data_IF_713816612491
#
_entry.id   IF_713816612491
#
_cell.length_a   1.000
_cell.length_b   1.000
_cell.length_c   1.000
_cell.angle_alpha   90.00
_cell.angle_beta   90.00
_cell.angle_gamma   90.00
#
_symmetry.space_group_name_H-M   'P 1'
#
loop_
_entity.id
_entity.type
_entity.pdbx_description
1 polymer ?
#
# COMPACT_ATOMS: atom_id res chain seq x y z
N UNK A 1 -9.29 7.76 -8.66
CA UNK A 1 -9.57 8.25 -6.96
C UNK A 1 -10.84 9.14 -7.04
N UNK A 2 -10.85 10.14 -7.91
CA UNK A 2 -12.11 10.91 -8.73
C UNK A 2 -12.04 10.32 -9.72
N UNK A 3 -13.64 9.18 -9.29
CA UNK A 3 -14.32 8.62 -10.24
C UNK A 3 -15.71 8.20 -10.00
N UNK A 4 -15.30 7.49 -8.82
CA UNK A 4 -17.29 7.04 -7.95
C UNK A 4 -17.96 7.68 -7.43
N UNK A 5 -19.02 8.16 -7.84
CA UNK A 5 -20.00 9.21 -7.35
C UNK A 5 -20.43 10.78 -7.97
N UNK A 6 -19.59 10.65 -9.41
CA UNK A 6 -20.09 11.58 -9.79
C UNK A 6 -21.38 11.42 -11.28
N UNK A 7 -22.20 11.36 -10.63
CA UNK A 7 -23.45 11.39 -11.72
C UNK A 7 -23.86 12.75 -12.44
N UNK A 8 -23.49 13.04 -13.65
CA UNK A 8 -23.55 14.41 -14.05
C UNK A 8 -24.10 13.66 -15.88
N UNK A 9 -25.08 13.97 -16.00
CA UNK A 9 -25.43 13.76 -17.16
C UNK A 9 -25.15 14.17 -18.92
N UNK A 10 -24.34 15.38 -18.48
CA UNK A 10 -24.07 16.22 -19.24
C UNK A 10 -22.51 16.01 -19.80
N UNK A 11 -21.64 15.56 -19.10
CA UNK A 11 -20.17 15.30 -19.54
C UNK A 11 -20.14 15.31 -20.77
N UNK A 12 -19.03 16.07 -21.33
CA UNK A 12 -19.13 16.41 -22.86
C UNK A 12 -17.56 15.91 -23.35
N UNK A 13 -16.61 15.86 -23.09
CA UNK A 13 -15.41 14.53 -22.83
C UNK A 13 -14.80 14.39 -21.40
N UNK A 14 -13.78 13.67 -22.32
CA UNK A 14 -12.97 12.57 -20.54
C UNK A 14 -11.59 12.60 -21.35
N UNK A 15 -10.70 12.61 -20.87
CA UNK A 15 -9.03 12.81 -21.18
C UNK A 15 -8.36 12.15 -20.40
N UNK A 16 -7.97 11.44 -20.42
CA UNK A 16 -6.87 10.24 -19.97
C UNK A 16 -5.55 10.70 -20.24
N UNK A 17 -5.51 11.70 -19.28
CA UNK A 17 -3.83 12.05 -19.27
C UNK A 17 -2.72 10.98 -19.08
N UNK A 18 -2.73 9.92 -18.60
CA UNK A 18 -2.22 8.87 -18.16
C UNK A 18 -2.98 7.52 -18.80
N UNK A 19 -2.45 6.66 -18.97
CA UNK A 19 -2.74 5.12 -19.38
C UNK A 19 -3.53 4.73 -17.91
N UNK A 20 -4.85 4.05 -17.71
CA UNK A 20 -5.53 3.54 -17.30
C UNK A 20 -5.05 2.09 -16.97
N UNK A 21 -5.39 1.52 -15.42
CA UNK A 21 -4.62 0.12 -15.09
C UNK A 21 -5.34 -0.87 -16.03
N UNK A 22 -6.17 -0.75 -16.54
CA UNK A 22 -6.86 -1.76 -17.00
C UNK A 22 -8.30 -1.43 -18.38
N UNK A 23 -8.64 -2.05 -19.11
CA UNK A 23 -9.50 -1.81 -20.16
C UNK A 23 -10.77 -1.78 -18.97
N UNK A 24 -11.43 -2.66 -17.56
CA UNK A 24 -12.59 -2.46 -17.04
C UNK A 24 -12.40 -0.87 -16.20
N UNK A 25 -10.89 -0.27 -15.80
CA UNK A 25 -11.18 1.19 -15.05
C UNK A 25 -11.04 2.18 -16.44
N UNK A 26 -10.66 1.90 -17.65
CA UNK A 26 -11.11 2.78 -18.69
C UNK A 26 -12.29 2.74 -19.18
N UNK A 27 -13.15 1.89 -19.74
CA UNK A 27 -14.98 1.16 -19.61
C UNK A 27 -15.25 2.26 -18.53
N UNK A 28 -15.03 1.79 -17.55
CA UNK A 28 -15.83 2.33 -16.14
C UNK A 28 -15.85 4.26 -16.14
N UNK A 29 -14.70 4.61 -16.71
CA UNK A 29 -14.41 5.96 -16.62
C UNK A 29 -15.09 6.57 -17.96
N UNK A 30 -14.42 6.29 -19.10
CA UNK A 30 -15.24 6.80 -20.43
C UNK A 30 -17.03 7.00 -20.33
N UNK A 31 -17.49 5.60 -19.47
CA UNK A 31 -18.67 5.82 -19.12
C UNK A 31 -19.70 6.49 -18.49
N UNK A 32 -18.72 7.88 -18.14
CA UNK A 32 -19.50 8.83 -17.64
C UNK A 32 -19.85 10.21 -18.77
N UNK A 33 -19.18 9.86 -19.50
CA UNK A 33 -19.77 10.82 -20.45
C UNK A 33 -20.92 10.79 -21.34
N UNK A 34 -21.70 11.76 -22.18
CA UNK A 34 -22.82 11.13 -23.21
C UNK A 34 -23.76 10.82 -22.19
N UNK A 35 -24.30 10.80 -20.92
CA UNK A 35 -25.59 9.88 -20.74
C UNK A 35 -26.72 10.62 -20.83
N UNK A 36 -26.76 11.73 -21.53
CA UNK A 36 -27.65 12.56 -21.69
C UNK A 36 -28.11 11.92 -23.38
N UNK A 37 -27.44 11.10 -24.04
CA UNK A 37 -27.37 10.47 -25.30
C UNK A 37 -27.11 12.04 -26.21
N UNK A 38 -26.28 12.72 -25.91
CA UNK A 38 -25.63 13.57 -27.08
C UNK A 38 -24.31 13.34 -26.99
N UNK A 39 -23.13 13.57 -28.08
CA UNK A 39 -22.21 13.00 -28.55
C UNK A 39 -21.39 13.65 -27.53
N UNK A 40 -20.58 12.87 -27.19
CA UNK A 40 -19.19 13.40 -25.85
C UNK A 40 -18.07 12.63 -26.91
N UNK A 41 -16.73 13.29 -26.21
CA UNK A 41 -15.45 12.80 -26.79
C UNK A 41 -14.28 12.31 -26.07
N UNK A 42 -14.06 11.26 -26.68
CA UNK A 42 -13.17 10.68 -25.00
C UNK A 42 -11.75 10.00 -26.02
N UNK A 43 -10.48 10.53 -24.96
CA UNK A 43 -9.50 10.67 -25.69
C UNK A 43 -8.06 10.06 -24.81
N UNK A 44 -7.50 9.18 -25.02
CA UNK A 44 -6.47 8.78 -24.42
C UNK A 44 -4.89 9.12 -25.05
N UNK A 45 -4.26 9.99 -23.95
CA UNK A 45 -2.75 10.63 -24.06
C UNK A 45 -1.70 9.58 -23.36
N UNK A 46 -2.04 7.92 -24.85
CA UNK A 46 -1.30 7.14 -24.76
C UNK A 46 0.30 7.25 -24.37
N UNK A 47 1.29 7.37 -23.12
CA UNK A 47 2.55 7.31 -23.42
C UNK A 47 3.30 5.75 -22.55
N UNK A 48 4.41 4.98 -23.62
CA UNK A 48 5.50 4.35 -22.55
C UNK A 48 5.73 4.73 -21.72
N UNK A 49 5.79 5.48 -20.94
CA UNK A 49 6.48 6.17 -20.10
C UNK A 49 5.28 6.01 -18.77
N UNK A 50 4.18 6.12 -18.89
CA UNK A 50 3.26 5.69 -17.82
C UNK A 50 3.23 4.26 -17.35
N UNK A 51 3.50 3.32 -18.93
CA UNK A 51 3.57 1.43 -18.34
C UNK A 51 4.14 1.36 -17.63
N UNK A 52 5.80 1.98 -17.72
CA UNK A 52 6.94 1.72 -16.80
C UNK A 52 6.39 1.47 -15.73
N UNK A 53 5.95 2.91 -15.32
CA UNK A 53 5.23 2.90 -13.83
C UNK A 53 4.20 2.76 -13.52
N UNK A 54 3.26 1.99 -13.91
CA UNK A 54 2.05 0.99 -13.72
C UNK A 54 2.94 -0.47 -13.30
N UNK A 55 3.45 -0.60 -14.18
CA UNK A 55 4.79 -1.84 -14.22
C UNK A 55 5.46 -2.12 -12.84
N UNK A 56 5.76 -0.74 -12.70
CA UNK A 56 6.77 -0.86 -11.22
C UNK A 56 5.70 -0.96 -10.18
N UNK A 57 4.58 -0.43 -9.70
CA UNK A 57 3.52 -0.27 -9.06
C UNK A 57 3.41 -1.91 -8.97
N UNK A 58 3.26 -2.52 -10.09
CA UNK A 58 2.44 -4.25 -9.89
C UNK A 58 3.54 -5.12 -9.48
N UNK A 59 5.40 -4.76 -9.44
CA UNK A 59 5.87 -5.66 -9.26
C UNK A 59 6.56 -5.26 -7.88
N UNK A 60 6.14 -4.00 -7.34
CA UNK A 60 6.55 -3.79 -5.96
C UNK A 60 5.46 -4.13 -5.07
N UNK A 61 4.34 -4.93 -5.65
CA UNK A 61 3.08 -5.44 -4.54
C UNK A 61 3.46 -6.88 -4.54
N UNK A 62 4.46 -7.54 -5.17
CA UNK A 62 4.63 -9.01 -5.02
C UNK A 62 5.26 -8.76 -3.83
N UNK A 63 5.56 -9.98 -2.83
CA UNK A 63 6.28 -9.44 -1.26
C UNK A 63 7.48 -10.85 -1.74
N UNK A 64 8.32 -10.77 -0.95
CA UNK A 64 9.61 -11.67 -1.13
C UNK A 64 9.19 -13.31 -0.28
N UNK A 65 9.69 -14.24 -0.26
CA UNK A 65 8.87 -15.18 -0.23
C UNK A 65 9.75 -15.54 1.47
N UNK A 66 10.38 -14.91 1.78
CA UNK A 66 11.29 -15.27 3.16
C UNK A 66 10.44 -13.82 4.02
N UNK A 67 10.15 -13.00 3.38
CA UNK A 67 9.59 -12.10 4.05
C UNK A 67 7.98 -12.52 4.40
N UNK A 68 7.37 -13.12 3.11
CA UNK A 68 6.19 -13.94 3.28
C UNK A 68 5.59 -14.61 4.49
N UNK A 69 6.93 -15.99 3.90
CA UNK A 69 7.01 -17.09 5.64
C UNK A 69 7.38 -16.56 6.91
N UNK A 70 8.61 -15.43 7.07
CA UNK A 70 8.20 -15.12 8.28
C UNK A 70 6.78 -13.95 8.73
N UNK A 71 6.26 -13.17 7.87
CA UNK A 71 5.14 -12.82 8.28
C UNK A 71 4.20 -13.99 8.95
N UNK A 72 3.46 -15.18 7.66
CA UNK A 72 3.00 -16.21 8.27
C UNK A 72 3.11 -16.63 9.30
N UNK A 73 4.49 -17.22 9.89
CA UNK A 73 4.99 -17.63 10.74
C UNK A 73 4.66 -17.01 11.91
N UNK A 74 5.19 -15.40 12.35
CA UNK A 74 4.31 -14.06 13.04
C UNK A 74 2.65 -14.26 13.09
N UNK A 75 2.06 -14.60 12.07
CA UNK A 75 0.57 -14.38 12.47
C UNK A 75 -0.14 -15.47 13.04
N UNK A 76 0.23 -16.76 12.26
CA UNK A 76 0.10 -18.14 12.71
C UNK A 76 0.61 -19.18 13.91
N UNK A 77 1.92 -18.22 14.80
CA UNK A 77 2.14 -18.63 15.88
C UNK A 77 1.25 -18.06 17.22
N UNK A 78 0.71 -17.24 16.70
CA UNK A 78 -0.45 -16.34 17.97
C UNK A 78 -1.34 -17.87 18.55
N UNK A 79 -1.96 -17.19 19.82
CA UNK A 79 -2.78 -18.18 20.32
C UNK A 79 -4.00 -17.43 20.25
N UNK A 80 -5.31 -17.96 20.12
CA UNK A 80 -6.66 -17.27 20.24
C UNK A 80 -6.59 -15.90 19.63
N UNK A 81 -7.54 -14.75 19.92
CA UNK A 81 -7.09 -13.69 18.84
C UNK A 81 -5.98 -12.70 19.92
N UNK A 82 -5.84 -12.34 18.41
CA UNK A 82 -4.63 -11.57 18.68
C UNK A 82 -4.91 -10.66 17.99
N UNK A 83 -3.93 -9.62 17.55
CA UNK A 83 -4.16 -7.78 16.91
C UNK A 83 -2.52 -7.53 16.49
N UNK A 84 -3.20 -6.99 15.17
CA UNK A 84 -2.00 -6.75 14.61
C UNK A 84 -1.67 -5.03 13.63
N UNK A 85 -0.36 -4.12 13.95
CA UNK A 85 -0.42 -2.94 13.39
C UNK A 85 0.27 -3.12 11.58
N UNK A 86 -0.93 -3.15 10.61
CA UNK A 86 -0.35 -2.90 9.32
C UNK A 86 1.10 -2.22 8.83
N UNK A 87 1.11 -1.33 9.51
CA UNK A 87 2.18 -0.72 9.18
C UNK A 87 3.29 -1.24 10.29
N UNK A 88 3.55 -1.82 11.65
CA UNK A 88 4.49 -2.51 12.28
C UNK A 88 5.08 -3.69 11.55
N UNK A 89 3.80 -4.40 10.79
CA UNK A 89 4.33 -5.65 9.90
C UNK A 89 5.15 -5.54 8.77
N UNK A 90 4.32 -4.24 8.26
CA UNK A 90 5.02 -3.49 6.81
C UNK A 90 6.68 -3.28 7.31
N UNK A 91 6.66 -2.51 8.19
CA UNK A 91 7.90 -2.66 8.14
C UNK A 91 9.09 -3.66 8.81
N UNK A 92 8.51 -4.27 9.51
CA UNK A 92 9.22 -5.41 9.92
C UNK A 92 9.86 -6.43 9.04
N UNK A 93 8.83 -6.63 7.50
CA UNK A 93 8.77 -7.54 6.67
C UNK A 93 9.03 -6.84 5.69
N UNK A 94 9.03 -5.29 5.31
CA UNK A 94 9.59 -4.94 4.03
C UNK A 94 8.53 -5.22 3.34
N UNK A 95 7.25 -5.43 3.40
CA UNK A 95 5.96 -5.56 2.50
C UNK A 95 5.28 -4.54 2.83
N UNK A 96 4.35 -3.94 1.12
CA UNK A 96 3.62 -2.70 1.35
C UNK A 96 2.34 -2.97 2.00
N UNK A 97 1.47 -1.92 2.74
CA UNK A 97 0.36 -2.22 3.36
C UNK A 97 -0.42 -3.01 2.73
N UNK A 98 -0.76 -2.57 1.58
CA UNK A 98 -2.05 -2.94 0.61
C UNK A 98 -1.58 -4.51 0.44
N UNK A 99 -0.58 -5.07 0.19
CA UNK A 99 0.17 -6.15 0.37
C UNK A 99 -0.21 -7.62 1.44
N UNK A 100 -0.08 -6.98 2.54
CA UNK A 100 -0.42 -7.13 4.13
C UNK A 100 -1.97 -7.46 3.75
N UNK A 101 -2.25 -6.47 3.64
CA UNK A 101 -3.98 -6.67 3.67
C UNK A 101 -4.33 -7.73 2.79
N UNK A 102 -4.11 -8.02 1.40
CA UNK A 102 -4.28 -9.20 0.77
C UNK A 102 -3.65 -10.24 1.26
N UNK A 103 -2.94 -10.22 1.98
CA UNK A 103 -2.06 -11.70 2.62
C UNK A 103 -3.34 -12.24 3.47
N UNK A 104 -3.53 -11.27 4.31
CA UNK A 104 -4.73 -11.39 5.46
C UNK A 104 -5.65 -11.87 4.58
N UNK A 105 -6.52 -11.07 3.57
CA UNK A 105 -7.88 -11.43 3.04
C UNK A 105 -7.49 -13.04 2.85
N UNK A 106 -6.57 -13.50 1.66
CA UNK A 106 -5.85 -14.98 1.57
C UNK A 106 -6.35 -15.95 2.66
N UNK A 107 -5.89 -15.38 3.51
CA UNK A 107 -5.78 -16.50 4.59
C UNK A 107 -6.90 -16.36 5.48
N UNK A 108 -8.28 -15.20 5.68
CA UNK A 108 -9.52 -15.30 5.94
C UNK A 108 -10.53 -16.35 5.10
N UNK A 109 -10.13 -16.25 3.56
CA UNK A 109 -10.34 -16.33 2.80
C UNK A 109 -10.70 -17.99 2.59
N UNK A 110 -9.35 -18.57 3.01
CA UNK A 110 -9.28 -19.94 3.42
C UNK A 110 -9.63 -20.91 4.49
N UNK A 111 -10.12 -19.72 5.32
CA UNK A 111 -10.06 -20.04 6.51
C UNK A 111 -9.26 -20.41 8.12
N UNK A 112 -8.15 -19.66 7.63
CA UNK A 112 -7.29 -19.90 8.79
C UNK A 112 -7.22 -18.91 9.93
N UNK A 113 -8.03 -17.28 9.56
CA UNK A 113 -8.21 -16.31 10.54
C UNK A 113 -9.56 -15.74 10.49
N UNK A 114 -10.23 -14.92 11.05
CA UNK A 114 -11.02 -14.65 10.83
C UNK A 114 -11.14 -13.00 11.56
N UNK A 115 -11.56 -12.15 11.06
CA UNK A 115 -11.57 -10.72 11.07
C UNK A 115 -12.12 -10.37 12.59
N UNK A 116 -11.64 -9.30 13.51
CA UNK A 116 -12.34 -8.96 14.59
C UNK A 116 -12.43 -7.45 14.32
N UNK A 117 -13.18 -6.27 15.20
CA UNK A 117 -13.21 -5.23 15.44
C UNK A 117 -11.89 -4.43 15.45
N UNK A 118 -11.41 -3.34 14.59
CA UNK A 118 -10.35 -2.66 14.83
C UNK A 118 -10.90 -1.84 16.24
N UNK A 119 -9.03 -1.43 16.95
CA UNK A 119 -9.52 -0.53 17.51
C UNK A 119 -8.46 0.33 17.71
N UNK A 120 -7.94 1.72 18.14
CA UNK A 120 -6.73 2.18 18.66
C UNK A 120 -6.30 1.64 20.31
N UNK A 121 -5.18 1.53 20.04
CA UNK A 121 -3.97 0.57 21.03
C UNK A 121 -3.93 1.92 22.38
N UNK A 122 -3.80 3.29 21.75
CA UNK A 122 -3.71 4.18 22.44
C UNK A 122 -4.54 5.69 22.05
N UNK A 123 -4.83 6.36 23.06
CA UNK A 123 -5.06 7.92 22.99
C UNK A 123 -4.16 8.97 23.50
N UNK A 124 -4.48 10.23 22.82
CA UNK A 124 -3.49 10.59 22.65
C UNK A 124 -4.78 11.98 23.58
N UNK A 125 -4.16 12.20 24.84
CA UNK A 125 -5.42 13.29 25.31
C UNK A 125 -4.25 14.55 25.63
N UNK A 126 -5.55 15.74 26.10
CA UNK A 126 -4.83 16.70 26.52
C UNK A 126 -6.27 17.06 27.28
N UNK A 127 -5.61 18.19 28.21
CA UNK A 127 -6.47 18.77 29.13
C UNK A 127 -7.04 20.13 28.86
N UNK A 128 -8.30 20.42 28.97
CA UNK A 128 -8.67 21.25 28.41
C UNK A 128 -9.45 22.24 29.48
N UNK A 129 -9.46 21.61 31.13
CA UNK A 129 -9.42 21.98 31.88
C UNK A 129 -8.09 21.73 33.42
N UNK A 130 -8.06 22.04 33.92
CA UNK A 130 -6.63 21.64 34.82
C UNK A 130 -7.10 20.39 35.16
N UNK A 131 -6.34 19.51 36.52
CA UNK A 131 -6.63 18.46 36.82
C UNK A 131 -7.21 18.61 38.17
N UNK A 132 -6.74 19.74 38.86
CA UNK A 132 -7.44 19.89 40.30
C UNK A 132 -9.21 20.04 39.59
N UNK A 133 -9.53 20.65 38.60
CA UNK A 133 -11.08 21.13 38.55
C UNK A 133 -11.61 19.27 37.94
N UNK A 134 -11.16 18.69 36.96
CA UNK A 134 -10.95 17.28 36.67
C UNK A 134 -11.77 16.25 37.76
N UNK A 135 -10.50 16.25 39.07
CA UNK A 135 -10.54 16.04 40.60
C UNK A 135 -11.87 16.06 41.01
N UNK A 136 -12.22 17.62 40.90
CA UNK A 136 -13.31 17.92 41.66
C UNK A 136 -14.74 17.55 41.20
N UNK A 137 -15.29 17.25 42.86
CA UNK A 137 -16.95 16.78 42.41
C UNK A 137 -16.93 15.01 42.01
N UNK A 138 -15.80 14.23 41.98
CA UNK A 138 -15.39 13.15 41.22
C UNK A 138 -15.95 12.42 43.21
N UNK A 139 -16.29 11.02 42.95
CA UNK A 139 -16.77 10.08 43.77
C UNK A 139 -15.21 9.50 44.30
N UNK A 140 -14.80 8.64 45.24
CA UNK A 140 -13.47 8.51 45.72
C UNK A 140 -12.90 7.41 44.52
N UNK A 141 -14.31 6.48 44.12
CA UNK A 141 -13.68 5.67 43.25
C UNK A 141 -13.38 6.03 41.48
N UNK A 142 -13.95 7.09 41.28
CA UNK A 142 -13.73 8.10 40.16
C UNK A 142 -12.33 8.22 40.03
N UNK A 143 -12.09 8.84 41.84
CA UNK A 143 -10.54 9.77 41.96
C UNK A 143 -9.67 9.22 41.69
N UNK A 144 -9.53 7.84 42.52
CA UNK A 144 -8.48 6.92 41.95
C UNK A 144 -8.44 6.71 40.77
N UNK A 145 -9.21 6.63 39.86
CA UNK A 145 -9.45 5.80 38.59
C UNK A 145 -8.50 6.97 37.61
N UNK A 146 -9.05 8.26 37.97
CA UNK A 146 -8.70 9.45 37.03
C UNK A 146 -7.05 9.61 37.44
N UNK A 147 -6.76 9.67 38.93
CA UNK A 147 -5.08 9.22 39.05
C UNK A 147 -4.22 8.26 38.68
N UNK A 148 -4.73 7.02 38.17
CA UNK A 148 -4.27 6.14 37.27
C UNK A 148 -4.08 6.23 36.56
N UNK A 149 -5.30 6.93 35.40
CA UNK A 149 -4.97 7.51 34.09
C UNK A 149 -4.63 8.85 33.70
N UNK A 150 -4.67 9.13 35.03
CA UNK A 150 -3.52 10.48 34.58
C UNK A 150 -2.70 11.12 36.31
N UNK A 151 -1.63 10.69 36.16
CA UNK A 151 -0.76 10.71 37.12
C UNK A 151 -0.14 11.81 37.30
N UNK A 152 0.45 12.58 38.16
CA UNK A 152 0.71 13.84 38.41
C UNK A 152 2.04 14.36 37.39
N UNK A 153 1.98 14.71 36.41
CA UNK A 153 3.16 15.66 36.08
C UNK A 153 3.74 17.45 35.79
N UNK A 154 4.85 17.60 35.85
CA UNK A 154 5.17 18.81 35.73
C UNK A 154 4.75 19.76 34.81
N UNK A 155 3.45 19.20 34.16
CA UNK A 155 2.96 20.41 32.59
C UNK A 155 2.04 19.41 32.67
N UNK A 156 0.63 20.18 32.32
CA UNK A 156 -0.74 19.54 32.56
C UNK A 156 -1.27 19.77 30.48
N UNK A 157 -0.34 20.90 29.86
CA UNK A 157 -0.55 21.63 28.57
C UNK A 157 -0.02 20.80 27.76
N UNK A 158 0.46 19.35 27.19
CA UNK A 158 1.18 18.87 26.50
C UNK A 158 0.18 17.63 26.37
N UNK A 159 0.17 17.14 24.82
CA UNK A 159 -0.60 15.77 24.57
C UNK A 159 0.68 14.24 25.52
N UNK A 160 -0.57 13.59 26.56
CA UNK A 160 -0.28 12.36 27.15
C UNK A 160 -0.25 11.31 26.22
N UNK A 161 -0.36 10.43 26.37
CA UNK A 161 -0.66 8.92 25.49
C UNK A 161 -1.00 8.08 26.64
N UNK A 162 -2.01 7.71 26.75
CA UNK A 162 -2.96 6.45 27.47
C UNK A 162 -3.16 5.50 26.61
N UNK A 163 -2.46 3.88 27.48
CA UNK A 163 -2.85 2.86 26.78
C UNK A 163 -3.79 2.22 27.47
N UNK A 164 -5.19 2.25 27.30
CA UNK A 164 -6.44 1.67 27.79
C UNK A 164 -5.98 0.22 28.20
N UNK A 165 -5.40 -0.43 27.72
CA UNK A 165 -4.89 -1.93 28.24
C UNK A 165 -4.19 -1.91 29.44
N UNK A 166 -3.44 -0.84 29.59
CA UNK A 166 -2.38 -0.67 30.99
C UNK A 166 -3.14 0.20 32.23
N UNK A 167 -4.09 1.00 31.40
CA UNK A 167 -4.77 1.40 32.31
C UNK A 167 -5.85 0.49 33.22
N UNK A 168 -6.50 -0.32 32.03
CA UNK A 168 -7.44 -1.75 32.33
C UNK A 168 -6.82 -2.05 33.26
N UNK A 169 -5.63 -2.82 33.32
CA UNK A 169 -4.70 -3.45 34.14
C UNK A 169 -4.53 -2.98 35.52
N UNK A 170 -4.39 -1.91 35.30
CA UNK A 170 -4.53 -0.99 36.48
C UNK A 170 -5.27 -0.45 37.31
N UNK A 171 -6.35 -0.34 36.47
CA UNK A 171 -7.80 -0.23 37.27
C UNK A 171 -8.38 -1.36 37.98
N UNK A 172 -8.47 -2.27 37.18
CA UNK A 172 -9.53 -3.55 37.19
C UNK A 172 -10.52 -3.20 36.27
N UNK A 173 -10.75 -2.55 35.37
CA UNK A 173 -11.57 -2.05 34.24
C UNK A 173 -10.90 -2.84 33.30
N UNK A 174 -12.33 -2.55 32.05
CA UNK A 174 -12.02 -3.52 30.62
C UNK A 174 -11.21 -2.49 30.22
N UNK A 175 -11.00 -2.16 28.78
CA UNK A 175 -10.11 -1.81 27.95
C UNK A 175 -11.31 -0.82 27.41
N UNK A 176 -12.60 -1.29 26.98
CA UNK A 176 -13.82 -0.53 26.15
C UNK A 176 -14.26 0.14 27.46
N UNK A 177 -14.25 -0.03 28.79
CA UNK A 177 -14.92 1.04 30.05
C UNK A 177 -13.80 1.84 29.82
N UNK A 178 -12.24 2.19 29.62
CA UNK A 178 -11.73 2.69 29.87
C UNK A 178 -11.87 3.49 28.84
N UNK A 179 -11.92 3.53 27.27
CA UNK A 179 -12.12 3.97 25.92
C UNK A 179 -13.44 4.59 26.01
N UNK A 180 -14.24 4.14 26.73
CA UNK A 180 -15.79 5.00 27.15
C UNK A 180 -15.75 5.94 28.07
N UNK A 181 -14.70 6.01 29.59
CA UNK A 181 -14.42 7.10 30.16
C UNK A 181 -13.80 8.31 29.38
N UNK A 182 -12.65 7.70 28.79
CA UNK A 182 -12.04 9.56 27.66
C UNK A 182 -13.01 9.71 26.79
N UNK A 183 -13.81 9.19 25.78
CA UNK A 183 -14.64 9.56 25.37
C UNK A 183 -15.67 10.50 26.24
N UNK A 184 -16.50 10.37 26.91
CA UNK A 184 -17.72 10.95 28.15
C UNK A 184 -16.49 11.74 28.92
N UNK A 185 -15.41 12.17 29.08
CA UNK A 185 -14.66 13.58 29.65
C UNK A 185 -14.27 13.86 28.10
N UNK A 186 -14.38 13.94 27.00
CA UNK A 186 -14.43 14.68 25.60
C UNK A 186 -15.20 15.39 25.84
N UNK A 187 -16.82 14.57 25.67
CA UNK A 187 -17.94 15.20 25.28
C UNK A 187 -18.62 16.23 26.10
N UNK A 188 -18.05 15.85 27.75
CA UNK A 188 -18.18 16.69 29.03
C UNK A 188 -17.63 18.12 28.61
N UNK A 189 -16.53 18.28 27.63
CA UNK A 189 -15.21 19.27 27.32
C UNK A 189 -13.96 19.48 27.94
N UNK A 190 -13.96 18.31 28.84
CA UNK A 190 -12.81 18.16 29.89
C UNK A 190 -11.17 17.66 29.79
N UNK A 191 -11.50 16.74 28.45
CA UNK A 191 -10.28 16.46 27.47
C UNK A 191 -10.69 16.97 25.88
N UNK A 192 -9.51 17.30 25.27
CA UNK A 192 -9.18 16.75 24.18
C UNK A 192 -8.29 15.62 24.00
N UNK A 193 -9.30 14.49 23.16
CA UNK A 193 -8.79 13.41 22.81
C UNK A 193 -8.67 13.20 20.99
N UNK A 194 -7.55 11.99 21.05
CA UNK A 194 -6.82 11.82 20.01
C UNK A 194 -6.78 10.24 19.85
N UNK A 195 -7.35 9.29 19.28
CA UNK A 195 -7.06 8.10 18.91
C UNK A 195 -5.77 7.91 18.37
N UNK A 196 -5.05 6.76 18.69
CA UNK A 196 -3.54 6.94 18.10
C UNK A 196 -3.14 5.15 17.63
N UNK A 197 -2.59 4.72 17.05
CA UNK A 197 -2.02 3.55 16.67
C UNK A 197 -3.17 2.81 16.53
N UNK A 198 -3.78 2.63 15.40
CA UNK A 198 -5.21 1.91 14.69
C UNK A 198 -4.39 -0.05 15.01
N UNK A 199 -5.31 -0.72 15.39
CA UNK A 199 -4.27 -2.39 15.20
C UNK A 199 -6.01 -2.87 14.67
N UNK A 200 -5.66 -3.61 13.95
CA UNK A 200 -6.68 -5.05 13.64
C UNK A 200 -6.60 -6.01 14.34
N UNK A 201 -7.91 -6.28 14.88
CA UNK A 201 -7.86 -7.97 15.68
C UNK A 201 -8.32 -8.72 14.29
N UNK A 202 -7.87 -9.65 14.79
CA UNK A 202 -7.81 -11.12 14.69
C UNK A 202 -8.35 -12.09 15.44
N UNK A 203 -9.20 -13.72 14.83
CA UNK A 203 -8.61 -14.69 15.68
C UNK A 203 -8.56 -15.99 14.79
N UNK A 204 -7.41 -16.64 15.57
CA UNK A 204 -6.95 -18.22 15.06
C UNK A 204 -7.89 -19.25 14.84
N UNK A 205 -8.37 -19.19 13.42
CA UNK A 205 -9.58 -20.68 13.40
C UNK A 205 -8.87 -22.18 13.27
N UNK A 206 -7.30 -21.97 12.34
CA UNK A 206 -7.21 -23.27 12.41
C UNK A 206 -5.46 -22.80 11.40
N UNK A 207 -4.83 -24.21 12.46
CA UNK A 207 -3.57 -23.83 11.84
C UNK A 207 -2.97 -24.95 10.64
N UNK A 208 -2.05 -24.21 9.31
CA UNK A 208 -1.69 -24.93 8.85
C UNK A 208 -1.12 -26.69 9.07
N UNK A 209 -1.43 -27.82 8.17
CA UNK A 209 -0.73 -29.08 8.26
C UNK A 209 0.82 -28.99 7.92
N UNK A 210 1.11 -27.46 7.19
CA UNK A 210 2.42 -27.55 6.76
C UNK A 210 2.63 -25.91 6.32
N UNK A 211 3.11 -25.01 6.89
CA UNK A 211 3.40 -23.80 6.46
C UNK A 211 4.28 -23.73 5.09
N UNK A 212 5.07 -24.33 5.12
CA UNK A 212 5.92 -24.47 4.00
C UNK A 212 5.09 -24.62 2.39
N UNK A 213 4.40 -25.46 3.03
CA UNK A 213 2.78 -25.41 1.31
C UNK A 213 2.02 -23.88 1.52
N UNK A 214 1.44 -23.52 2.67
CA UNK A 214 0.78 -22.38 2.79
C UNK A 214 1.82 -21.56 2.24
N UNK A 215 2.85 -20.90 2.62
CA UNK A 215 4.19 -20.23 1.95
C UNK A 215 3.64 -20.35 0.36
N UNK A 216 4.27 -21.80 0.04
CA UNK A 216 4.48 -21.63 -1.61
C UNK A 216 3.32 -21.48 -2.39
N UNK A 217 2.02 -22.17 -1.46
CA UNK A 217 0.90 -21.33 -2.29
C UNK A 217 0.06 -19.99 -2.77
N UNK A 218 0.68 -19.42 -1.66
CA UNK A 218 0.46 -18.04 -1.18
C UNK A 218 1.76 -17.72 -1.82
N UNK A 219 3.01 -17.61 -2.10
CA UNK A 219 3.67 -16.84 -3.15
C UNK A 219 3.26 -16.98 -4.81
N UNK A 220 2.26 -18.40 -4.95
CA UNK A 220 1.91 -18.72 -6.49
C UNK A 220 0.71 -17.42 -6.69
N UNK A 221 -0.02 -17.12 -5.56
CA UNK A 221 -1.06 -16.35 -5.91
C UNK A 221 -0.62 -15.18 -5.96
N UNK A 222 0.03 -14.48 -5.08
CA UNK A 222 1.02 -13.04 -5.39
C UNK A 222 1.50 -13.28 -7.09
N UNK A 223 2.06 -13.88 -7.32
CA UNK A 223 3.15 -14.43 -9.20
C UNK A 223 1.84 -14.50 -9.73
N UNK A 224 0.65 -15.07 -9.71
CA UNK A 224 -0.13 -15.05 -10.90
C UNK A 224 -0.76 -13.84 -11.20
N UNK A 225 -1.29 -13.32 -9.57
CA UNK A 225 -1.78 -11.67 -9.52
C UNK A 225 -0.64 -10.43 -9.95
N UNK A 226 0.54 -10.90 -9.85
CA UNK A 226 1.47 -10.21 -10.53
C UNK A 226 1.29 -10.13 -12.38
N UNK A 227 1.25 -11.61 -12.62
CA UNK A 227 1.05 -11.76 -14.40
C UNK A 227 -0.06 -11.08 -14.83
N UNK A 228 -1.30 -11.35 -14.15
CA UNK A 228 -2.74 -11.12 -14.64
C UNK A 228 -2.66 -9.19 -14.05
N UNK A 229 -1.94 -9.20 -13.36
CA UNK A 229 -2.19 -6.95 -13.83
C UNK A 229 -1.34 -6.91 -14.84
N UNK A 230 0.10 -7.16 -15.08
CA UNK A 230 0.54 -6.89 -15.94
C UNK A 230 0.06 -7.13 -17.40
N UNK A 231 -0.93 -8.31 -17.99
CA UNK A 231 -1.80 -8.77 -18.91
C UNK A 231 -2.53 -7.56 -18.97
N UNK A 232 -3.04 -7.16 -18.05
CA UNK A 232 -4.35 -6.54 -17.78
C UNK A 232 -4.20 -4.94 -18.19
N UNK A 233 -3.12 -4.83 -18.10
CA UNK A 233 -1.99 -3.00 -18.51
C UNK A 233 -1.59 -3.37 -19.76
N UNK A 234 -1.00 -4.46 -20.07
CA UNK A 234 -1.13 -5.10 -21.95
C UNK A 234 -2.00 -4.82 -22.51
N UNK A 235 -3.48 -4.92 -22.29
CA UNK A 235 -4.45 -5.21 -22.82
C UNK A 235 -5.16 -3.55 -23.15
N UNK A 236 -4.67 -2.68 -22.54
CA UNK A 236 -4.73 -1.44 -22.55
C UNK A 236 -3.99 -1.06 -23.44
N UNK A 237 -2.34 -1.30 -23.93
CA UNK A 237 -1.68 -1.03 -24.38
C UNK A 237 -2.14 -1.20 -26.08
N UNK A 238 -2.21 -2.39 -25.92
CA UNK A 238 -3.10 -3.50 -27.32
C UNK A 238 -4.30 -2.67 -27.87
N UNK A 239 -5.39 -2.49 -27.13
CA UNK A 239 -6.04 -1.63 -27.20
C UNK A 239 -5.52 0.20 -27.80
N UNK A 240 -4.78 1.00 -27.31
CA UNK A 240 -4.25 1.95 -27.89
C UNK A 240 -3.46 1.80 -29.41
N UNK A 241 -2.79 0.86 -29.54
CA UNK A 241 -2.45 0.41 -30.38
C UNK A 241 -3.21 -0.41 -31.81
N UNK A 242 -4.42 -0.89 -31.71
CA UNK A 242 -5.01 -1.46 -31.99
C UNK A 242 -5.24 -0.26 -33.60
N UNK A 243 -4.81 -1.28 -34.79
CA UNK A 243 -5.55 -0.51 -36.20
C UNK A 243 -7.08 -0.84 -36.44
N UNK A 244 -7.86 -1.88 -35.63
CA UNK A 244 -9.12 -1.86 -36.10
C UNK A 244 -10.36 -0.67 -35.08
N UNK A 245 -11.52 -1.20 -35.40
CA UNK A 245 -12.34 -0.20 -34.71
C UNK A 245 -11.89 -0.40 -33.30
N UNK A 246 -11.97 1.25 -32.60
CA UNK A 246 -11.85 0.81 -31.05
C UNK A 246 -12.64 0.28 -30.07
N UNK A 247 -14.12 0.85 -30.95
CA UNK A 247 -14.58 0.50 -30.09
C UNK A 247 -15.35 -0.88 -29.96
N UNK A 248 -15.10 -1.46 -31.28
CA UNK A 248 -15.41 -2.84 -31.52
C UNK A 248 -14.77 -4.08 -30.26
N UNK A 249 -13.46 -4.03 -30.39
CA UNK A 249 -12.03 -4.03 -29.90
C UNK A 249 -12.34 -4.27 -28.54
N UNK A 250 -13.05 -2.86 -27.65
CA UNK A 250 -12.61 -2.96 -26.01
C UNK A 250 -14.57 -3.57 -25.86
N UNK A 251 -15.34 -3.78 -26.96
CA UNK A 251 -16.47 -4.33 -26.50
C UNK A 251 -15.78 -6.31 -26.95
N UNK A 252 -15.20 -6.92 -27.54
CA UNK A 252 -14.34 -7.99 -27.76
C UNK A 252 -14.00 -8.07 -26.68
N UNK A 253 -13.39 -7.46 -26.07
CA UNK A 253 -12.77 -7.64 -24.85
C UNK A 253 -13.59 -7.71 -23.47
N UNK A 254 -15.02 -7.56 -23.41
CA UNK A 254 -15.87 -8.16 -22.54
C UNK A 254 -16.70 -9.18 -23.20
N UNK A 255 -16.55 -9.86 -24.11
CA UNK A 255 -16.90 -11.31 -25.20
C UNK A 255 -18.83 -10.56 -25.55
N UNK A 256 -18.58 -9.14 -25.77
CA UNK A 256 -19.46 -8.76 -27.13
C UNK A 256 -19.18 -8.47 -28.44
N UNK A 257 -19.53 -9.08 -29.31
CA UNK A 257 -19.65 -8.65 -31.09
C UNK A 257 -20.37 -7.23 -31.40
N UNK A 258 -19.61 -6.81 -32.25
CA UNK A 258 -20.04 -5.70 -33.36
C UNK A 258 -19.48 -5.50 -34.02
N UNK A 259 -20.40 -4.87 -35.30
CA UNK A 259 -19.64 -4.07 -36.37
C UNK A 259 -19.03 -2.73 -36.03
N UNK A 260 -17.62 -2.53 -36.76
CA UNK A 260 -17.05 -0.96 -36.48
C UNK A 260 -18.16 -0.05 -36.33
N UNK A 261 -17.46 0.98 -35.13
CA UNK A 261 -18.68 1.67 -35.28
C UNK A 261 -18.48 2.81 -35.79
N UNK A 262 -17.85 2.55 -37.09
CA UNK A 262 -17.83 4.30 -37.58
C UNK A 262 -17.43 5.49 -37.50
N UNK A 263 -16.80 5.76 -35.98
CA UNK A 263 -16.62 7.05 -35.44
C UNK A 263 -15.58 7.37 -34.61
N UNK A 264 -15.07 6.07 -33.87
CA UNK A 264 -13.68 6.39 -33.92
C UNK A 264 -12.62 6.54 -34.60
N UNK A 265 -11.23 7.39 -34.07
CA UNK A 265 -10.13 7.68 -34.49
C UNK A 265 -9.68 6.65 -35.51
N UNK A 266 -9.72 5.04 -35.48
CA UNK A 266 -9.46 4.57 -36.45
C UNK A 266 -10.43 4.19 -37.51
N UNK A 267 -11.52 4.16 -37.30
CA UNK A 267 -12.93 4.31 -38.56
C UNK A 267 -12.62 5.19 -39.42
N UNK A 268 -11.82 6.57 -38.56
CA UNK A 268 -11.85 7.95 -39.47
C UNK A 268 -11.14 8.17 -40.37
N UNK A 269 -9.96 7.36 -39.88
CA UNK A 269 -8.15 6.60 -40.89
C UNK A 269 -7.28 7.08 -39.95
N UNK A 270 -7.42 7.30 -38.89
CA UNK A 270 -6.24 7.67 -38.33
C UNK A 270 -5.62 6.36 -37.83
N UNK A 271 -4.30 6.23 -38.42
CA UNK A 271 -3.25 5.19 -38.10
C UNK A 271 -2.48 5.13 -36.73
N UNK A 272 -2.36 4.61 -35.41
CA UNK A 272 -1.90 4.02 -34.40
C UNK A 272 -0.11 4.18 -35.13
N UNK A 273 0.97 4.54 -33.90
CA UNK A 273 2.29 4.34 -34.11
C UNK A 273 2.29 2.79 -34.04
N UNK A 274 3.34 2.42 -34.49
CA UNK A 274 3.61 0.65 -33.85
C UNK A 274 4.37 0.31 -32.62
N UNK A 275 4.28 1.62 -31.83
CA UNK A 275 4.83 1.03 -30.35
C UNK A 275 4.25 2.77 -30.04
N UNK A 276 4.06 2.63 -28.52
CA UNK A 276 3.66 3.81 -27.89
C UNK A 276 4.68 4.47 -27.46
N UNK A 277 4.86 6.12 -28.01
CA UNK A 277 5.63 6.71 -27.88
C UNK A 277 6.21 6.46 -26.19
N UNK A 278 7.75 6.95 -26.18
CA UNK A 278 8.25 6.99 -24.35
C UNK A 278 9.27 7.24 -24.53
N UNK A 279 10.08 7.58 -23.38
CA UNK A 279 11.32 8.23 -23.45
C UNK A 279 12.52 7.31 -23.62
N UNK A 280 13.34 7.63 -24.58
CA UNK A 280 14.75 6.53 -24.65
C UNK A 280 15.48 6.27 -22.92
N UNK A 281 15.73 5.09 -23.44
CA UNK A 281 16.53 3.97 -22.14
C UNK A 281 17.97 3.67 -22.30
N UNK A 282 19.05 5.37 -22.24
CA UNK A 282 20.19 4.37 -22.38
C UNK A 282 20.75 3.22 -22.10
N UNK A 283 21.53 2.56 -22.43
CA UNK A 283 21.98 1.27 -21.33
C UNK A 283 22.87 2.25 -20.15
N UNK A 284 23.00 1.60 -18.82
CA UNK A 284 23.98 1.96 -17.84
C UNK A 284 25.10 2.28 -18.31
N UNK A 285 25.58 3.06 -17.68
CA UNK A 285 27.31 4.12 -18.27
C UNK A 285 27.81 2.30 -17.06
N UNK A 286 29.35 2.43 -17.40
CA UNK A 286 30.18 2.32 -16.35
C UNK A 286 30.47 2.67 -15.24
N UNK A 287 29.60 4.05 -15.07
CA UNK A 287 30.20 4.51 -14.17
C UNK A 287 28.76 4.58 -13.14
N UNK A 288 27.12 4.04 -13.67
CA UNK A 288 26.61 3.68 -13.54
C UNK A 288 26.29 2.39 -12.67
N UNK A 289 27.44 1.58 -13.30
CA UNK A 289 27.37 0.08 -12.96
C UNK A 289 28.66 -0.20 -11.75
N UNK A 290 29.03 0.85 -11.70
CA UNK A 290 30.14 1.18 -10.37
C UNK A 290 29.63 2.08 -9.13
N UNK A 291 28.89 3.20 -9.12
CA UNK A 291 28.27 2.48 -8.04
C UNK A 291 27.23 2.10 -7.66
N UNK A 292 26.63 1.31 -8.38
CA UNK A 292 25.64 0.35 -8.38
C UNK A 292 26.58 -1.02 -7.41
N UNK A 293 27.59 -1.52 -8.01
CA UNK A 293 28.68 -2.21 -6.82
C UNK A 293 29.31 -1.93 -5.63
N UNK A 294 29.33 -0.09 -5.65
CA UNK A 294 29.71 0.40 -4.63
C UNK A 294 28.61 0.30 -3.24
N UNK A 295 27.66 0.17 -3.99
CA UNK A 295 26.08 0.05 -3.12
C UNK A 295 25.85 -1.37 -2.47
N UNK A 296 26.04 -2.58 -3.45
CA UNK A 296 26.06 -3.69 -2.91
C UNK A 296 27.28 -4.10 -1.63
N UNK A 297 28.32 -3.64 -2.10
CA UNK A 297 29.42 -3.94 -1.27
C UNK A 297 29.37 -3.22 0.44
N UNK A 298 28.36 -2.12 0.50
CA UNK A 298 27.76 -1.58 1.85
C UNK A 298 26.73 -2.52 2.29
N UNK A 299 26.41 -4.55 1.50
CA UNK A 299 25.12 -4.79 2.40
C UNK A 299 24.54 -4.54 3.07
N UNK A 300 23.88 -3.45 2.61
CA UNK A 300 22.77 -2.92 3.21
C UNK A 300 21.27 -3.59 3.33
N UNK A 301 21.14 -4.39 4.88
CA UNK A 301 20.02 -5.43 4.90
C UNK A 301 18.37 -5.15 4.12
N UNK A 302 18.24 -4.09 3.88
CA UNK A 302 16.71 -4.27 2.80
C UNK A 302 17.49 -3.69 1.40
N UNK A 303 18.26 -4.30 0.56
CA UNK A 303 19.16 -4.40 -0.41
C UNK A 303 19.55 -5.44 -0.84
N UNK A 304 19.45 -6.47 -0.40
CA UNK A 304 20.21 -7.95 -0.09
C UNK A 304 19.86 -8.91 -1.31
N UNK A 305 18.60 -8.61 -1.91
CA UNK A 305 17.82 -9.54 -3.05
C UNK A 305 18.50 -8.69 -3.95
N UNK A 306 18.31 -9.58 -5.33
CA UNK A 306 18.33 -8.84 -6.73
C UNK A 306 17.16 -7.96 -6.55
N UNK A 307 15.73 -8.03 -6.38
CA UNK A 307 14.88 -7.69 -6.12
C UNK A 307 14.26 -6.40 -5.99
N UNK A 308 15.00 -6.36 -4.42
CA UNK A 308 15.06 -5.26 -3.73
C UNK A 308 16.05 -4.27 -4.31
N UNK A 309 17.50 -5.03 -4.78
CA UNK A 309 18.54 -3.59 -5.53
C UNK A 309 17.31 -2.74 -6.58
N UNK A 310 16.51 -3.85 -7.43
CA UNK A 310 16.29 -3.55 -8.74
C UNK A 310 14.91 -2.50 -8.42
N UNK A 311 13.97 -2.60 -7.77
CA UNK A 311 13.21 -1.36 -7.07
C UNK A 311 13.74 -0.36 -6.44
N UNK A 312 15.36 -0.30 -5.66
CA UNK A 312 15.73 0.64 -5.20
C UNK A 312 16.13 1.11 -6.44
N UNK A 313 16.73 0.98 -7.64
CA UNK A 313 17.62 1.25 -8.77
C UNK A 313 16.34 1.96 -9.52
N UNK A 314 15.14 1.33 -9.92
CA UNK A 314 14.08 1.67 -10.34
C UNK A 314 13.52 3.08 -9.32
N UNK A 315 13.98 3.84 -8.24
CA UNK A 315 13.00 4.61 -7.53
C UNK A 315 11.69 4.11 -7.17
N UNK A 316 11.58 2.53 -6.86
CA UNK A 316 10.58 2.32 -6.35
C UNK A 316 10.54 2.04 -4.15
N UNK A 317 9.98 3.42 -3.72
CA UNK A 317 10.09 3.09 -2.22
C UNK A 317 9.33 1.59 -1.52
N UNK A 318 10.21 1.43 -0.72
CA UNK A 318 9.61 -0.22 0.10
C UNK A 318 10.26 0.76 1.53
N UNK A 319 9.59 -0.32 2.58
CA UNK A 319 9.43 -0.19 4.20
C UNK A 319 10.83 0.19 4.37
N UNK A 320 11.86 -0.89 3.99
CA UNK A 320 13.20 -1.17 4.32
C UNK A 320 14.26 0.24 3.93
N UNK A 321 13.89 0.74 2.83
CA UNK A 321 14.48 2.08 2.19
C UNK A 321 14.39 3.21 3.09
N UNK A 322 12.75 2.98 2.85
CA UNK A 322 12.39 4.24 3.46
C UNK A 322 12.28 4.79 5.30
N UNK A 323 12.71 3.76 6.10
CA UNK A 323 13.40 4.05 7.38
C UNK A 323 14.80 4.20 7.64
N UNK A 324 15.08 4.50 9.02
CA UNK A 324 16.37 4.84 9.23
C UNK A 324 16.84 3.25 10.12
N UNK A 325 18.53 3.23 9.37
CA UNK A 325 19.21 2.36 9.98
C UNK A 325 20.12 2.54 11.33
N UNK A 326 20.26 1.40 11.62
CA UNK A 326 21.39 1.48 12.60
C UNK A 326 22.74 0.90 12.38
N UNK A 327 23.90 1.73 12.84
CA UNK A 327 24.95 0.99 12.09
C UNK A 327 25.95 -0.08 12.94
N UNK A 328 25.87 -1.00 12.75
CA UNK A 328 26.88 -1.96 13.29
C UNK A 328 27.69 -1.37 14.18
N UNK A 329 28.61 -0.51 14.50
CA UNK A 329 29.49 -0.02 15.26
C UNK A 329 28.99 1.42 16.15
N UNK A 330 27.89 1.05 16.53
CA UNK A 330 27.84 2.42 17.63
C UNK A 330 27.45 3.81 17.57
N UNK A 331 27.69 3.47 16.12
CA UNK A 331 27.47 5.26 15.62
C UNK A 331 25.82 5.35 15.59
N UNK A 332 24.97 6.15 16.15
CA UNK A 332 24.00 6.46 15.79
C UNK A 332 23.83 7.33 14.77
N UNK A 333 24.01 7.10 13.61
CA UNK A 333 23.52 7.89 12.08
C UNK A 333 22.23 7.04 11.83
N UNK A 334 21.01 7.75 11.64
CA UNK A 334 20.00 7.83 11.21
C UNK A 334 19.96 7.98 9.98
N UNK A 335 20.42 7.14 8.83
CA UNK A 335 19.96 7.85 7.74
C UNK A 335 19.09 6.57 6.37
N UNK A 336 18.73 7.02 5.57
CA UNK A 336 17.50 6.67 4.80
C UNK A 336 18.34 6.04 3.70
N UNK A 337 17.89 5.18 2.87
CA UNK A 337 18.53 4.46 2.18
C UNK A 337 18.19 5.22 0.74
N UNK A 338 17.56 5.66 0.65
CA UNK A 338 16.66 6.27 -0.72
C UNK A 338 17.15 7.46 -0.57
N UNK A 339 18.39 8.51 0.36
CA UNK A 339 18.92 9.51 -0.08
C UNK A 339 20.01 9.32 -0.39
N UNK A 340 20.72 7.80 -0.83
CA UNK A 340 21.58 7.36 -1.60
C UNK A 340 21.57 7.98 -2.91
N UNK A 341 22.78 8.15 -3.57
CA UNK A 341 22.68 8.76 -5.34
C UNK A 341 22.40 7.70 -6.07
N UNK A 342 22.35 6.48 -5.49
CA UNK A 342 21.87 5.56 -6.63
C UNK A 342 20.16 4.84 -6.34
N UNK A 343 19.60 5.93 -5.60
CA UNK A 343 18.10 5.46 -6.09
C UNK A 343 17.64 5.96 -6.81
N UNK A 344 16.77 5.41 -7.25
CA UNK A 344 16.14 5.97 -8.76
C UNK A 344 17.28 6.30 -10.10
N UNK A 345 18.51 5.71 -9.70
CA UNK A 345 19.41 5.45 -11.00
C UNK A 345 19.12 5.52 -12.15
N UNK A 346 18.24 4.52 -12.15
CA UNK A 346 18.00 3.32 -13.09
C UNK A 346 16.20 3.42 -13.33
N UNK A 347 15.68 4.75 -13.02
CA UNK A 347 13.87 4.74 -12.57
C UNK A 347 13.22 4.68 -14.41
N UNK A 348 14.74 5.17 -15.52
CA UNK A 348 14.20 5.20 -16.79
C UNK A 348 14.15 3.83 -17.54
N UNK A 349 14.81 2.79 -16.90
CA UNK A 349 14.93 1.24 -17.13
C UNK A 349 13.66 0.18 -16.77
N UNK A 350 13.67 -0.48 -17.71
CA UNK A 350 11.80 -1.23 -17.10
C UNK A 350 12.67 -2.39 -16.03
N UNK A 351 11.36 -2.38 -15.01
CA UNK A 351 11.55 -3.34 -13.83
C UNK A 351 12.48 -4.74 -14.42
N UNK A 352 11.94 -5.28 -15.35
CA UNK A 352 12.69 -6.37 -15.81
C UNK A 352 13.82 -6.37 -16.06
N UNK A 353 14.40 -5.67 -16.75
CA UNK A 353 16.08 -5.47 -17.41
C UNK A 353 17.09 -5.07 -15.79
N UNK A 354 16.15 -3.98 -15.23
CA UNK A 354 16.70 -3.72 -14.00
C UNK A 354 17.17 -5.06 -13.12
N UNK A 355 16.33 -6.08 -12.97
CA UNK A 355 16.16 -7.00 -12.01
C UNK A 355 16.97 -7.94 -12.79
N UNK A 356 16.77 -8.16 -14.33
CA UNK A 356 18.10 -9.36 -14.84
C UNK A 356 19.60 -8.70 -14.29
N UNK A 357 19.46 -7.12 -14.51
CA UNK A 357 21.11 -6.68 -14.46
C UNK A 357 21.34 -7.01 -12.76
N UNK A 358 20.47 -6.71 -11.61
CA UNK A 358 20.72 -7.13 -10.69
C UNK A 358 21.09 -8.51 -10.09
N UNK A 359 20.53 -9.55 -10.78
CA UNK A 359 20.18 -10.61 -10.42
C UNK A 359 22.25 -11.19 -11.97
N UNK A 360 22.62 -10.56 -12.39
CA UNK A 360 23.96 -10.75 -12.59
C UNK A 360 25.06 -10.21 -12.13
N UNK A 361 24.97 -8.78 -11.04
CA UNK A 361 25.62 -8.73 -10.15
C UNK A 361 25.36 -9.43 -8.88
N UNK A 362 24.39 -9.58 -8.15
CA UNK A 362 24.34 -10.21 -7.22
C UNK A 362 24.75 -12.08 -7.43
N UNK A 363 26.13 -12.39 -7.53
CA UNK A 363 25.73 -14.08 -7.38
C UNK A 363 25.19 -14.32 -6.18
N UNK A 364 24.72 -15.38 -6.38
CA UNK A 364 24.01 -15.97 -4.53
C UNK A 364 25.34 -16.94 -4.09
#
# INVERSE_FOLDING_TARGET
AFGMGIDKANIRAIYHYNLPKSLENYTQEIGRAGRDGATAHCELLACGDDLRVLENFTYGDTPQPDALRAILRSLLDQKGEFDISIFELSRAHDIRPLVINTLLTYLEIEGYLAATSPFYASYKVRFNRSREYLLAGCDPTQKTLLEILFPPAKNDNWWREIDPGEAADASGKTRKEISQILTELEDLGDLTVKPSKVRQGYRLLKKPDSLTELTNRLIQLFQQRETSDLARLQDVVNQALSSDCLYQSLLSHFGEEMEPCGQCSRCRGDRPPDKLPATGTPDPSSEDLTIIQGLIHQKHPGLRTPRQLARFLCGMTSPATSYYWYLPEGARKKERITSHNAYALLETHSFQDVLSLCKSLIIP
#
